data_IF_345673111406
#
_entry.id   IF_345673111406
#
_cell.length_a   1.000
_cell.length_b   1.000
_cell.length_c   1.000
_cell.angle_alpha   90.00
_cell.angle_beta   90.00
_cell.angle_gamma   90.00
#
_symmetry.space_group_name_H-M   'P 1'
#
loop_
_entity.id
_entity.type
_entity.pdbx_description
1 polymer ?
#
# COMPACT_ATOMS: atom_id res chain seq x y z
N UNK A 1 -0.88 -5.21 -9.74
CA UNK A 1 -1.21 -4.11 -10.54
C UNK A 1 -0.96 -3.29 -11.20
N UNK A 2 0.16 -3.38 -11.50
CA UNK A 2 0.25 -2.39 -12.39
C UNK A 2 0.60 -3.30 -13.68
N UNK A 3 1.30 -4.48 -13.62
CA UNK A 3 1.46 -5.10 -14.80
C UNK A 3 0.03 -5.70 -15.07
N UNK A 4 -0.63 -6.49 -14.35
CA UNK A 4 -1.86 -6.80 -14.92
C UNK A 4 -3.30 -6.07 -14.69
N UNK A 5 -3.66 -6.37 -14.17
CA UNK A 5 -5.17 -5.19 -13.87
C UNK A 5 -5.08 -4.24 -12.36
N UNK A 6 -5.64 -3.55 -12.64
CA UNK A 6 -5.96 -2.60 -11.30
C UNK A 6 -6.48 -3.30 -10.05
N UNK A 7 -7.48 -4.17 -11.04
CA UNK A 7 -8.48 -5.17 -9.93
C UNK A 7 -7.48 -6.18 -8.85
N UNK A 8 -6.63 -7.15 -9.94
CA UNK A 8 -5.80 -8.06 -9.69
C UNK A 8 -4.65 -7.69 -8.74
N UNK A 9 -4.58 -6.66 -9.20
CA UNK A 9 -3.54 -5.77 -8.50
C UNK A 9 -4.14 -5.70 -6.82
N UNK A 10 -5.05 -4.91 -6.93
CA UNK A 10 -5.39 -4.77 -5.75
C UNK A 10 -5.73 -5.66 -4.70
N UNK A 11 -6.56 -7.01 -4.82
CA UNK A 11 -6.38 -8.22 -4.63
C UNK A 11 -5.38 -8.92 -3.87
N UNK A 12 -4.10 -8.82 -4.95
CA UNK A 12 -2.85 -9.35 -4.53
C UNK A 12 -1.58 -8.14 -3.53
N UNK A 13 -2.39 -6.79 -3.42
CA UNK A 13 -2.12 -6.32 -2.61
C UNK A 13 -2.38 -6.67 -1.07
N UNK A 14 -4.13 -6.63 -0.95
CA UNK A 14 -4.51 -7.12 -0.30
C UNK A 14 -4.06 -8.49 0.47
N UNK A 15 -4.41 -9.68 0.39
CA UNK A 15 -3.69 -10.80 0.36
C UNK A 15 -2.54 -11.07 0.73
N UNK A 16 -1.17 -10.09 0.37
CA UNK A 16 0.12 -9.99 0.77
C UNK A 16 -0.11 -9.55 1.94
N UNK A 17 -0.53 -8.42 1.85
CA UNK A 17 -0.91 -7.95 3.54
C UNK A 17 -1.31 -8.67 4.48
N UNK A 18 -2.47 -9.32 4.44
CA UNK A 18 -2.84 -10.37 5.21
C UNK A 18 -1.97 -11.82 5.79
N UNK A 19 -1.60 -11.59 4.53
CA UNK A 19 -0.29 -13.01 4.76
C UNK A 19 0.64 -12.59 5.51
N UNK A 20 1.51 -11.42 5.27
CA UNK A 20 2.16 -11.05 6.23
C UNK A 20 1.46 -10.97 7.57
N UNK A 21 0.56 -10.43 7.63
CA UNK A 21 0.00 -9.79 9.33
C UNK A 21 -0.03 -11.63 9.57
N UNK A 22 -0.43 -12.41 9.05
CA UNK A 22 -0.75 -13.86 9.75
C UNK A 22 0.80 -14.32 10.29
N UNK A 23 1.29 -14.14 9.37
CA UNK A 23 2.90 -14.76 9.33
C UNK A 23 3.69 -14.23 10.87
N UNK A 24 3.01 -12.26 11.01
CA UNK A 24 3.41 -11.81 12.38
C UNK A 24 2.44 -11.86 13.33
N UNK A 25 2.00 -12.59 13.54
CA UNK A 25 0.84 -12.91 14.61
C UNK A 25 -0.28 -11.17 14.82
N UNK A 26 -0.36 -11.06 13.68
CA UNK A 26 -1.30 -9.62 14.05
C UNK A 26 -1.12 -8.42 14.79
N UNK A 27 0.20 -7.91 15.11
CA UNK A 27 0.87 -7.25 16.29
C UNK A 27 0.41 -6.18 16.75
N UNK A 28 -0.95 -5.39 15.74
CA UNK A 28 -1.43 -4.27 16.11
C UNK A 28 -3.34 -5.19 16.04
N UNK A 29 -3.72 -6.29 16.02
CA UNK A 29 -4.96 -7.02 16.25
C UNK A 29 -5.36 -7.47 14.69
N UNK A 30 -6.35 -8.42 14.96
CA UNK A 30 -6.91 -8.63 13.71
C UNK A 30 -8.09 -7.64 12.77
N UNK A 31 -8.57 -6.89 13.26
CA UNK A 31 -9.33 -5.92 12.96
C UNK A 31 -8.41 -4.32 12.40
N UNK A 32 -7.44 -4.31 12.64
CA UNK A 32 -6.36 -3.38 11.97
C UNK A 32 -5.89 -4.14 10.78
N UNK A 33 -5.58 -5.25 11.03
CA UNK A 33 -5.11 -5.99 9.71
C UNK A 33 -5.58 -6.12 8.58
N UNK A 34 -7.06 -6.44 9.23
CA UNK A 34 -8.72 -6.33 8.13
C UNK A 34 -8.76 -4.86 7.49
N UNK A 35 -8.14 -3.50 8.21
CA UNK A 35 -8.35 -2.53 7.21
C UNK A 35 -7.55 -2.26 6.73
N UNK A 36 -5.83 -2.15 6.75
CA UNK A 36 -4.79 -1.68 6.34
C UNK A 36 -4.99 -3.01 5.39
N UNK A 37 -5.48 -4.17 5.20
CA UNK A 37 -5.33 -5.06 3.94
C UNK A 37 -6.09 -3.88 2.79
N UNK A 38 -7.56 -3.95 3.42
CA UNK A 38 -8.60 -3.06 2.42
C UNK A 38 -7.52 -1.84 2.02
N UNK A 39 -7.52 -1.18 2.66
CA UNK A 39 -5.95 0.08 2.58
C UNK A 39 -4.98 -0.12 1.30
N UNK A 40 -4.46 -1.70 1.28
CA UNK A 40 -3.53 -2.13 0.31
C UNK A 40 -4.00 -2.49 -0.98
N UNK A 41 -5.59 -2.67 -0.78
CA UNK A 41 -5.93 -3.02 -1.91
C UNK A 41 -6.49 -1.65 -2.87
N UNK A 42 -7.13 -0.70 -2.10
CA UNK A 42 -6.77 0.79 -2.29
C UNK A 42 -5.65 1.94 -3.18
N UNK A 43 -4.68 1.19 -2.30
CA UNK A 43 -3.25 1.76 -3.14
C UNK A 43 -2.72 1.30 -3.99
N UNK A 44 -2.84 0.07 -3.95
CA UNK A 44 -2.53 -0.88 -5.48
C UNK A 44 -3.79 -0.17 -6.97
N UNK A 45 -4.57 -0.39 -6.46
CA UNK A 45 -5.48 -0.26 -7.18
C UNK A 45 -5.68 1.13 -7.95
N UNK A 46 -5.84 2.41 -7.03
CA UNK A 46 -5.15 3.87 -7.62
C UNK A 46 -4.08 3.99 -8.08
N UNK A 47 -2.93 3.24 -7.50
CA UNK A 47 -1.86 3.35 -8.70
C UNK A 47 -1.30 3.07 -9.75
N UNK A 48 -2.19 1.62 -9.75
CA UNK A 48 -2.39 0.76 -11.11
C UNK A 48 -2.88 1.64 -12.28
N UNK A 49 -4.31 2.08 -11.84
CA UNK A 49 -4.74 2.87 -12.92
C UNK A 49 -4.12 4.34 -13.16
N UNK A 50 -3.55 4.90 -12.46
CA UNK A 50 -2.61 5.92 -12.74
C UNK A 50 -1.53 5.82 -14.18
N UNK A 51 -0.77 4.85 -13.28
CA UNK A 51 0.33 3.80 -13.86
C UNK A 51 -0.04 3.59 -15.41
N UNK A 52 -1.14 2.69 -15.41
CA UNK A 52 -1.85 2.36 -17.29
C UNK A 52 -2.25 3.70 -17.73
N UNK A 53 -2.38 4.51 -17.13
CA UNK A 53 -2.56 5.94 -18.07
C UNK A 53 -1.41 6.60 -18.62
N UNK A 54 0.26 5.55 -18.49
CA UNK A 54 1.36 6.28 -18.30
C UNK A 54 1.69 7.75 -17.38
N UNK A 55 0.83 7.89 -16.57
CA UNK A 55 1.55 8.69 -15.60
C UNK A 55 2.55 8.05 -14.42
N UNK A 56 3.40 7.56 -14.74
CA UNK A 56 4.32 7.15 -13.92
C UNK A 56 5.04 7.18 -12.87
N UNK A 57 5.44 8.86 -12.85
CA UNK A 57 5.85 9.67 -11.78
C UNK A 57 4.78 10.12 -10.75
N UNK A 58 3.47 10.38 -11.25
CA UNK A 58 2.38 10.69 -11.28
C UNK A 58 2.23 9.48 -9.73
N UNK A 59 1.68 8.19 -10.85
CA UNK A 59 1.97 7.19 -9.72
C UNK A 59 2.56 6.88 -8.23
N UNK A 60 3.89 7.07 -8.40
CA UNK A 60 4.51 6.96 -7.49
C UNK A 60 4.63 7.75 -6.12
N UNK A 61 4.25 8.92 -6.75
CA UNK A 61 4.03 10.12 -5.65
C UNK A 61 2.53 9.41 -4.71
N UNK A 62 1.18 9.52 -5.99
CA UNK A 62 0.31 9.26 -4.97
C UNK A 62 0.13 7.81 -4.38
N UNK A 63 0.97 6.79 -4.90
CA UNK A 63 0.72 5.55 -4.03
C UNK A 63 1.77 5.15 -3.01
N UNK A 64 2.84 6.69 -2.96
CA UNK A 64 3.55 6.86 -1.76
C UNK A 64 2.86 7.47 -0.85
N UNK A 65 2.31 8.42 -0.84
CA UNK A 65 1.67 9.47 0.13
C UNK A 65 0.48 9.05 0.66
N UNK A 66 -0.55 8.04 -0.34
CA UNK A 66 -1.65 6.97 0.53
C UNK A 66 -0.90 6.28 0.81
N UNK A 67 -0.35 5.88 1.13
CA UNK A 67 0.21 4.25 1.71
C UNK A 67 1.10 5.03 3.29
N UNK A 68 1.89 5.61 3.20
CA UNK A 68 2.81 6.29 3.84
C UNK A 68 2.21 7.33 4.72
N UNK A 69 1.25 8.32 4.26
CA UNK A 69 0.32 9.42 5.19
C UNK A 69 -1.12 8.82 5.12
N UNK A 70 -1.61 8.82 4.03
CA UNK A 70 -3.16 8.93 4.08
C UNK A 70 -3.36 7.94 5.11
N UNK A 71 -3.39 6.46 4.78
CA UNK A 71 -4.32 5.44 5.25
C UNK A 71 -3.35 5.05 6.65
N UNK A 72 -2.01 5.39 6.71
CA UNK A 72 -1.47 5.83 8.10
C UNK A 72 -2.17 6.34 8.88
N UNK A 73 -2.42 7.54 8.70
CA UNK A 73 -3.15 8.20 9.67
C UNK A 73 -4.96 7.97 9.33
N UNK A 74 -5.43 7.10 8.43
CA UNK A 74 -6.75 6.65 8.88
C UNK A 74 -6.71 5.31 9.68
N UNK A 75 -5.59 4.86 9.77
CA UNK A 75 -5.84 3.56 10.64
C UNK A 75 -5.60 3.80 11.70
N UNK A 76 -4.54 5.52 12.02
CA UNK A 76 -4.64 5.76 13.72
C UNK A 76 -5.66 6.24 13.90
N UNK A 77 -6.69 6.80 13.36
CA UNK A 77 -7.82 7.28 13.49
C UNK A 77 -8.90 6.23 13.89
N UNK A 78 -8.44 4.94 13.05
CA UNK A 78 -10.06 4.23 13.53
C UNK A 78 -9.32 3.27 14.75
N UNK A 79 -7.80 3.21 14.89
CA UNK A 79 -7.36 2.78 16.60
C UNK A 79 -7.94 3.18 17.51
N UNK A 80 -7.59 4.45 17.48
CA UNK A 80 -8.18 5.74 18.43
C UNK A 80 -9.69 5.46 19.12
N UNK A 81 -10.35 5.64 17.99
CA UNK A 81 -11.90 5.72 18.14
C UNK A 81 -12.74 4.31 18.39
N UNK A 82 -11.78 3.23 17.71
CA UNK A 82 -12.51 2.27 17.74
C UNK A 82 -12.22 0.98 18.97
N UNK A 83 -10.92 1.03 19.02
CA UNK A 83 -9.74 0.40 19.74
C UNK A 83 -9.45 1.18 21.14
N UNK A 84 -9.55 2.53 21.59
CA UNK A 84 -8.60 3.06 22.41
C UNK A 84 -7.32 3.46 22.18
N UNK A 85 -6.51 2.81 21.29
CA UNK A 85 -5.25 3.32 21.30
C UNK A 85 -4.60 4.55 21.09
N UNK A 86 -3.82 4.74 20.25
CA UNK A 86 -2.78 5.70 20.60
C UNK A 86 -3.35 7.34 19.42
N UNK A 87 -3.04 8.11 19.63
CA UNK A 87 -3.66 9.47 19.10
C UNK A 87 -3.27 9.48 17.54
N UNK A 88 -3.83 9.79 16.85
CA UNK A 88 -3.88 9.47 15.03
C UNK A 88 -2.62 10.43 14.84
N UNK A 89 -2.40 11.31 15.33
CA UNK A 89 -1.04 12.02 15.11
C UNK A 89 0.24 11.63 15.56
N UNK A 90 0.63 10.62 16.48
CA UNK A 90 1.27 10.79 17.34
C UNK A 90 1.23 9.00 16.52
N UNK A 91 0.62 8.32 16.52
CA UNK A 91 0.56 6.96 15.01
C UNK A 91 1.17 7.34 14.05
N UNK A 92 0.89 8.41 13.28
CA UNK A 92 1.24 8.82 12.17
C UNK A 92 2.74 10.10 12.03
N UNK A 93 3.26 10.15 13.41
CA UNK A 93 4.78 10.61 13.65
C UNK A 93 5.66 8.88 13.86
N UNK A 94 4.78 8.26 14.64
CA UNK A 94 6.04 7.21 14.80
C UNK A 94 6.33 6.37 13.62
N UNK A 95 4.56 5.74 12.57
CA UNK A 95 5.03 5.04 11.10
C UNK A 95 4.88 5.66 10.22
N UNK A 96 4.51 7.10 10.29
CA UNK A 96 4.37 7.34 8.65
C UNK A 96 5.73 7.90 7.82
N UNK A 97 7.11 8.09 8.20
CA UNK A 97 7.53 7.96 8.13
C UNK A 97 8.55 6.68 7.23
N UNK A 98 8.53 5.67 8.23
CA UNK A 98 8.43 4.49 7.68
C UNK A 98 8.36 3.69 6.82
N UNK A 99 6.85 3.97 7.15
CA UNK A 99 6.12 3.24 5.85
C UNK A 99 5.92 3.65 4.39
N UNK A 100 5.83 5.61 4.64
CA UNK A 100 6.90 6.43 3.04
C UNK A 100 8.02 5.81 2.51
N UNK A 101 8.79 5.49 3.53
CA UNK A 101 9.53 4.84 2.93
C UNK A 101 10.06 3.94 2.00
N UNK A 102 9.24 2.80 3.04
CA UNK A 102 9.22 1.58 2.75
C UNK A 102 8.15 1.12 1.34
N UNK A 103 7.16 2.36 1.44
CA UNK A 103 6.50 2.34 0.11
C UNK A 103 7.03 2.92 -1.29
N UNK A 104 7.75 3.94 -1.09
CA UNK A 104 8.99 4.90 -2.30
C UNK A 104 9.61 3.45 -2.74
N UNK A 105 10.24 3.01 -1.78
CA UNK A 105 11.01 1.76 -2.46
C UNK A 105 10.57 0.37 -2.73
N UNK A 106 9.37 0.49 -2.28
CA UNK A 106 8.49 -0.83 -3.37
C UNK A 106 7.69 -0.51 -4.29
N UNK A 107 7.53 0.84 -4.55
CA UNK A 107 6.66 1.48 -6.14
C UNK A 107 8.67 1.52 -7.07
N UNK A 108 9.56 2.09 -6.33
CA UNK A 108 10.42 1.69 -7.40
C UNK A 108 10.60 0.45 -7.91
N UNK A 109 10.85 -0.58 -7.19
CA UNK A 109 10.98 -1.59 -7.46
C UNK A 109 9.84 -2.49 -8.17
N UNK A 110 8.36 -1.90 -8.38
CA UNK A 110 7.46 -2.51 -9.17
C UNK A 110 7.81 -1.43 -10.08
N UNK A 111 8.47 -0.76 -10.61
CA UNK A 111 8.89 0.22 -12.11
C UNK A 111 9.77 -0.33 -12.96
N UNK A 112 11.37 -0.90 -12.12
CA UNK A 112 11.91 -1.60 -12.84
C UNK A 112 11.28 -3.05 -12.98
N UNK A 113 10.81 -3.57 -12.19
CA UNK A 113 10.46 -4.82 -12.95
C UNK A 113 9.39 -4.72 -13.91
N UNK A 114 8.44 -3.88 -13.69
CA UNK A 114 7.91 -3.65 -14.66
C UNK A 114 8.49 -3.12 -16.24
N UNK A 115 9.10 -2.09 -16.29
CA UNK A 115 10.45 -2.00 -16.93
C UNK A 115 11.02 -3.16 -17.76
N UNK A 116 11.88 -4.04 -17.07
CA UNK A 116 12.67 -4.75 -17.80
C UNK A 116 11.01 -5.89 -18.09
N UNK A 117 10.36 -6.30 -17.60
CA UNK A 117 9.36 -7.41 -18.47
C UNK A 117 8.69 -7.06 -19.63
N UNK A 118 8.82 -5.35 -19.58
CA UNK A 118 8.49 -4.72 -20.77
C UNK A 118 9.10 -4.73 -22.20
N UNK A 119 10.62 -4.65 -21.55
CA UNK A 119 12.42 -5.18 -22.74
C UNK A 119 12.30 -6.53 -23.19
N UNK A 120 11.59 -6.95 -22.18
CA UNK A 120 11.63 -8.71 -22.47
C UNK A 120 11.07 -9.41 -23.44
N UNK A 121 9.51 -7.84 -23.83
CA UNK A 121 8.31 -8.90 -24.84
C UNK A 121 7.93 -9.45 -23.56
N UNK A 122 7.52 -9.89 -22.52
CA UNK A 122 6.70 -10.29 -22.05
C UNK A 122 5.23 -10.14 -21.68
N UNK A 123 4.09 -10.02 -22.34
CA UNK A 123 3.36 -9.92 -22.56
C UNK A 123 2.62 -10.09 -21.01
N UNK A 124 2.20 -9.45 -20.06
CA UNK A 124 1.28 -9.08 -19.00
C UNK A 124 -0.09 -8.65 -18.63
#
# INVERSE_FOLDING_TARGET
GIIISPVVGGIIGLLAHLFVALRTGFPLSLPVHILVALEMFVVVYITSIIFNRGKVILAGIVGTLLNGIGFTFITGVFMYFVLGGMNPVDFLKLLGLPLTLASLVNIVIAFIVSKGLKNANIQV
#
